data_IF_970615213710
#
_entry.id   IF_970615213710
#
_cell.length_a   1.000
_cell.length_b   1.000
_cell.length_c   1.000
_cell.angle_alpha   90.00
_cell.angle_beta   90.00
_cell.angle_gamma   90.00
#
_symmetry.space_group_name_H-M   'P 1'
#
loop_
_entity.id
_entity.type
_entity.pdbx_description
1 polymer ?
#
# COMPACT_ATOMS: atom_id res chain seq x y z
N UNK A 1 3.05 -23.52 16.06
CA UNK A 1 3.67 -22.35 16.15
C UNK A 1 2.62 -21.22 15.88
N UNK A 2 2.21 -20.67 16.95
CA UNK A 2 1.32 -20.02 16.77
C UNK A 2 2.31 -18.55 15.98
N UNK A 3 1.83 -18.55 15.06
CA UNK A 3 1.54 -16.64 14.10
C UNK A 3 1.55 -15.74 15.05
N UNK A 4 2.44 -14.23 14.98
CA UNK A 4 2.03 -13.31 15.19
C UNK A 4 0.73 -12.94 15.18
N UNK A 5 -0.18 -13.53 15.42
CA UNK A 5 -1.31 -12.53 14.47
C UNK A 5 -1.65 -11.02 15.16
N UNK A 6 -1.31 -10.15 14.35
CA UNK A 6 -1.77 -8.64 15.13
C UNK A 6 -2.76 -8.58 14.68
N UNK A 7 -4.01 -8.51 15.82
CA UNK A 7 -5.47 -7.93 15.30
C UNK A 7 -5.65 -6.53 14.36
N UNK A 8 -6.29 -6.25 14.15
CA UNK A 8 -6.42 -4.73 13.24
C UNK A 8 -7.48 -4.04 14.42
N UNK A 9 -6.57 -3.10 15.11
CA UNK A 9 -7.26 -2.23 15.75
C UNK A 9 -7.83 -1.05 15.06
N UNK A 10 -8.96 0.01 15.74
CA UNK A 10 -9.03 1.14 14.92
C UNK A 10 -7.83 2.30 14.86
N UNK A 11 -7.00 2.69 15.62
CA UNK A 11 -6.33 3.45 15.48
C UNK A 11 -5.55 3.50 14.37
N UNK A 12 -5.34 1.80 13.52
CA UNK A 12 -4.39 1.60 12.97
C UNK A 12 -5.06 2.08 11.50
N UNK A 13 -6.20 2.49 11.16
CA UNK A 13 -7.66 2.86 10.51
C UNK A 13 -6.82 4.23 9.52
N UNK A 14 -5.99 4.74 10.78
CA UNK A 14 -5.54 6.19 9.73
C UNK A 14 -3.95 5.95 9.51
N UNK A 15 -3.53 5.04 9.95
CA UNK A 15 -2.26 4.85 9.69
C UNK A 15 -1.66 3.89 8.07
N UNK A 16 -2.74 3.03 8.58
CA UNK A 16 -2.54 2.26 7.72
C UNK A 16 -3.42 1.74 5.97
N UNK A 17 -2.42 1.55 4.96
CA UNK A 17 -3.89 1.17 3.74
C UNK A 17 -4.30 0.05 3.44
N UNK A 18 -5.16 -0.15 3.13
CA UNK A 18 -5.72 -1.53 2.65
C UNK A 18 -5.81 -1.44 1.70
N UNK A 19 -5.03 -2.48 0.87
CA UNK A 19 -4.53 -3.08 -0.51
C UNK A 19 -5.46 -4.11 -1.25
N UNK A 20 -6.49 -3.55 -1.72
CA UNK A 20 -7.61 -4.04 -2.82
C UNK A 20 -6.84 -5.05 -3.75
N UNK A 21 -6.88 -6.28 -4.21
CA UNK A 21 -6.02 -6.72 -5.44
C UNK A 21 -7.58 -6.44 -6.78
N UNK A 22 -6.59 -6.41 -8.00
CA UNK A 22 -7.55 -5.85 -9.34
C UNK A 22 -7.99 -6.78 -9.72
N UNK A 23 -8.24 -8.19 -9.54
CA UNK A 23 -8.95 -9.26 -9.78
C UNK A 23 -10.48 -9.06 -10.64
N UNK A 24 -11.25 -8.37 -9.32
CA UNK A 24 -12.58 -8.01 -9.65
C UNK A 24 -13.04 -6.63 -9.98
N UNK A 25 -12.42 -5.21 -10.37
CA UNK A 25 -12.37 -4.17 -10.33
C UNK A 25 -13.89 -3.11 -9.96
N UNK A 26 -14.54 -3.65 -10.72
CA UNK A 26 -16.06 -3.20 -10.84
C UNK A 26 -16.67 -3.55 -9.09
N UNK A 27 -16.52 -4.81 -8.75
CA UNK A 27 -17.00 -5.37 -7.37
C UNK A 27 -16.28 -4.21 -6.08
N UNK A 28 -15.10 -4.55 -6.46
CA UNK A 28 -14.03 -3.90 -5.42
C UNK A 28 -14.04 -2.39 -5.32
N UNK A 29 -14.07 -1.93 -6.07
CA UNK A 29 -14.55 -0.28 -6.43
C UNK A 29 -15.80 0.32 -5.62
N UNK A 30 -16.74 -0.33 -5.37
CA UNK A 30 -18.28 -0.08 -5.05
C UNK A 30 -17.72 -0.33 -3.26
N UNK A 31 -16.78 -1.77 -3.05
CA UNK A 31 -16.58 -1.92 -1.65
C UNK A 31 -15.68 -0.64 -1.19
N UNK A 32 -13.96 -0.16 -2.02
CA UNK A 32 -13.46 0.62 -1.83
C UNK A 32 -14.43 1.86 -1.41
N UNK A 33 -15.46 2.32 -1.87
CA UNK A 33 -16.34 3.46 -1.75
C UNK A 33 -16.87 3.64 -0.16
N UNK A 34 -17.41 2.11 -0.20
CA UNK A 34 -17.81 1.97 1.39
C UNK A 34 -17.06 2.80 2.26
N UNK A 35 -16.27 1.88 2.30
CA UNK A 35 -14.84 1.79 2.96
C UNK A 35 -14.07 3.13 3.60
N UNK A 36 -13.57 3.79 2.58
CA UNK A 36 -14.01 5.65 2.36
C UNK A 36 -14.64 6.10 2.96
N UNK A 37 -15.93 5.94 3.24
CA UNK A 37 -17.15 6.43 3.68
C UNK A 37 -17.20 6.29 5.26
N UNK A 38 -16.69 4.72 5.38
CA UNK A 38 -15.72 4.67 7.04
C UNK A 38 -14.81 5.48 7.43
N UNK A 39 -13.90 6.21 6.77
CA UNK A 39 -12.49 6.77 7.02
C UNK A 39 -11.19 5.39 6.95
N UNK A 40 -11.49 4.80 6.01
CA UNK A 40 -10.15 3.81 5.67
C UNK A 40 -9.83 3.84 4.62
N UNK A 41 -8.57 4.20 4.73
CA UNK A 41 -7.56 4.13 3.57
C UNK A 41 -7.62 3.23 3.04
N UNK A 42 -8.07 2.97 1.14
CA UNK A 42 -8.12 1.98 0.44
C UNK A 42 -7.36 2.12 -1.05
N UNK A 43 -6.46 1.32 -1.10
CA UNK A 43 -5.61 1.43 -2.86
C UNK A 43 -5.75 0.21 -3.61
N UNK A 44 -6.01 0.10 -4.95
CA UNK A 44 -6.44 -1.16 -5.55
C UNK A 44 -5.02 -1.64 -6.04
N UNK A 45 -4.68 -2.63 -5.95
CA UNK A 45 -3.26 -3.26 -6.23
C UNK A 45 -3.60 -3.15 -7.72
N UNK A 46 -2.63 -2.14 -8.52
CA UNK A 46 -2.52 -2.32 -9.97
C UNK A 46 -1.55 -2.95 -10.32
N UNK A 47 -1.32 -4.06 -10.39
CA UNK A 47 -0.16 -4.86 -10.84
C UNK A 47 -0.01 -5.22 -11.97
N UNK A 48 0.23 -4.32 -12.51
CA UNK A 48 0.90 -4.05 -14.16
C UNK A 48 2.19 -3.29 -14.23
N UNK A 49 3.02 -3.58 -12.89
CA UNK A 49 4.32 -2.95 -12.86
C UNK A 49 5.31 -4.09 -13.18
N UNK A 50 6.18 -3.87 -14.78
CA UNK A 50 6.95 -4.81 -14.92
C UNK A 50 7.99 -4.48 -14.03
N UNK A 51 8.90 -5.42 -13.76
CA UNK A 51 9.72 -5.89 -12.41
C UNK A 51 11.00 -4.29 -12.61
N UNK A 52 11.20 -3.76 -13.62
CA UNK A 52 12.27 -2.33 -13.93
C UNK A 52 11.34 -1.22 -12.90
N UNK A 53 9.96 -0.95 -12.81
CA UNK A 53 9.39 0.13 -11.65
C UNK A 53 9.77 -0.27 -9.95
N UNK A 54 9.87 -1.35 -9.56
CA UNK A 54 10.60 -2.32 -8.31
C UNK A 54 12.09 -1.33 -8.43
N UNK A 55 12.79 -1.98 -9.32
CA UNK A 55 14.54 -1.58 -9.52
C UNK A 55 14.38 0.06 -9.49
N UNK A 56 13.74 0.98 -9.93
CA UNK A 56 13.22 2.52 -10.01
C UNK A 56 13.01 2.89 -8.78
N UNK A 57 12.80 2.48 -7.87
CA UNK A 57 12.27 2.79 -6.40
C UNK A 57 13.23 2.92 -5.87
N UNK A 58 13.83 1.54 -6.08
CA UNK A 58 15.16 0.97 -4.76
C UNK A 58 16.89 2.18 -5.10
N UNK A 59 16.54 2.95 -6.79
CA UNK A 59 17.46 3.49 -6.84
C UNK A 59 17.51 4.96 -6.61
N UNK A 60 16.08 5.16 -6.52
CA UNK A 60 15.76 6.17 -6.46
C UNK A 60 16.54 7.06 -5.10
N UNK A 61 15.64 6.02 -4.02
CA UNK A 61 15.84 6.32 -2.28
C UNK A 61 17.38 5.95 -2.18
N UNK A 62 17.93 5.16 -2.88
CA UNK A 62 19.61 5.02 -2.41
C UNK A 62 20.09 6.26 -3.06
N UNK A 63 19.93 7.01 -4.42
CA UNK A 63 20.33 8.37 -4.49
C UNK A 63 20.10 9.81 -3.76
N UNK A 64 18.63 9.49 -3.26
CA UNK A 64 18.43 10.42 -2.20
C UNK A 64 18.97 10.17 -0.87
N UNK A 65 19.56 9.15 -0.76
CA UNK A 65 20.09 8.41 0.67
C UNK A 65 22.24 8.94 0.66
N UNK A 66 22.00 8.46 -0.32
CA UNK A 66 23.59 9.28 -0.67
C UNK A 66 23.48 10.95 -0.79
N UNK A 67 23.22 11.62 -1.38
CA UNK A 67 23.04 12.93 -1.30
C UNK A 67 22.88 13.52 0.10
N UNK A 68 22.10 12.81 0.51
CA UNK A 68 21.40 13.19 2.17
C UNK A 68 22.75 13.21 3.35
N UNK A 69 23.75 12.09 3.20
CA UNK A 69 24.65 11.72 3.68
C UNK A 69 25.96 11.94 3.26
N UNK A 70 25.90 13.47 2.14
CA UNK A 70 27.02 13.98 2.13
C UNK A 70 27.31 15.47 2.11
N UNK A 71 26.12 16.14 2.75
CA UNK A 71 25.95 17.42 3.03
C UNK A 71 26.08 17.44 5.02
#
# INVERSE_FOLDING_TARGET
>A
MAENYIPFTKEMKKDYTILIPNMLPTHFKLIMSVLKTYGYKTELLETSLPIRSVLRWSARTAYAMTFRAKM
#
